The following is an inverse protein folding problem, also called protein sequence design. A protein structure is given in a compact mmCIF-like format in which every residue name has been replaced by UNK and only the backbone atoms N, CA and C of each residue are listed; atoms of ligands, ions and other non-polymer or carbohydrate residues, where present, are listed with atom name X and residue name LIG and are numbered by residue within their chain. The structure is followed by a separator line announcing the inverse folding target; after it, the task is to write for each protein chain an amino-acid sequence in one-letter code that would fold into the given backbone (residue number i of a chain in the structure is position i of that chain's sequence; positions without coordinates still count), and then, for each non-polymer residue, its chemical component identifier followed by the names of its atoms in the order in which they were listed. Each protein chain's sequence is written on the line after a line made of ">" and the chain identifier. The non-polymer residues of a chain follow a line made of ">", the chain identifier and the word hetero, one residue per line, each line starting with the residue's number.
data_IF_304015498055
#
_entry.id   IF_304015498055
#
_cell.length_a   1.000
_cell.length_b   1.000
_cell.length_c   1.000
_cell.angle_alpha   90.00
_cell.angle_beta   90.00
_cell.angle_gamma   90.00
#
_symmetry.space_group_name_H-M   'P 1'
#
loop_
_entity.id
_entity.type
_entity.pdbx_description
1 polymer ?
#
# COMPACT_ATOMS: atom_id res chain seq x y z
N UNK A 1 11.16 33.83 58.95
CA UNK A 1 12.39 34.84 58.97
C UNK A 1 13.89 33.93 58.21
N UNK A 2 13.68 34.67 57.43
CA UNK A 2 15.64 34.84 56.62
C UNK A 2 15.24 35.36 55.61
N UNK A 3 16.11 36.70 55.87
CA UNK A 3 15.99 37.70 54.58
C UNK A 3 17.33 37.40 54.07
N UNK A 4 17.26 37.45 52.31
CA UNK A 4 18.60 38.43 51.61
C UNK A 4 17.77 38.12 50.01
N UNK A 5 18.46 39.13 49.89
CA UNK A 5 17.46 40.20 48.53
C UNK A 5 18.03 39.60 47.46
N UNK A 6 17.99 40.02 46.04
CA UNK A 6 18.78 39.85 44.51
C UNK A 6 19.76 40.30 43.98
N UNK A 7 20.15 39.87 42.79
CA UNK A 7 20.77 40.74 42.32
C UNK A 7 20.30 40.65 40.78
N UNK A 8 20.30 41.80 40.40
CA UNK A 8 20.19 42.26 38.66
C UNK A 8 21.49 42.17 38.48
N UNK A 9 20.93 41.62 36.54
CA UNK A 9 21.95 41.84 35.29
C UNK A 9 20.58 41.73 34.01
N UNK A 10 20.53 43.15 33.75
CA UNK A 10 20.86 43.63 32.65
C UNK A 10 20.80 42.99 31.30
N UNK A 11 19.78 42.79 30.54
CA UNK A 11 19.90 43.88 29.62
C UNK A 11 20.79 43.75 28.54
N UNK A 12 21.06 43.26 27.10
CA UNK A 12 21.12 43.36 25.77
C UNK A 12 20.45 43.61 24.82
N UNK A 13 19.99 44.77 24.09
CA UNK A 13 18.99 45.17 22.87
C UNK A 13 19.99 45.62 21.64
N UNK A 14 19.54 45.03 20.61
CA UNK A 14 20.26 45.81 19.58
C UNK A 14 20.04 44.68 18.28
N UNK A 15 18.86 44.92 17.21
CA UNK A 15 18.23 45.73 16.32
C UNK A 15 19.24 45.83 15.13
N UNK A 16 18.42 45.59 13.73
CA UNK A 16 18.94 45.75 12.44
C UNK A 16 18.74 44.87 11.60
N UNK A 17 17.88 44.41 10.66
CA UNK A 17 17.25 46.36 9.72
C UNK A 17 18.09 46.34 8.42
N UNK A 18 17.38 46.12 7.34
CA UNK A 18 17.82 46.72 5.82
C UNK A 18 18.25 45.56 5.28
N UNK A 19 18.46 45.67 3.88
CA UNK A 19 17.36 46.05 2.44
C UNK A 19 17.42 45.22 1.31
N UNK A 20 16.36 45.65 0.55
CA UNK A 20 16.00 45.45 -0.72
C UNK A 20 17.31 44.89 -1.57
N UNK A 21 17.12 44.14 -2.21
CA UNK A 21 17.33 44.70 -4.08
C UNK A 21 16.78 43.66 -5.19
N UNK A 22 15.82 44.47 -6.27
CA UNK A 22 14.99 44.00 -7.24
C UNK A 22 16.03 43.91 -8.79
N UNK A 23 15.56 43.47 -9.30
CA UNK A 23 15.96 43.77 -11.07
C UNK A 23 15.35 42.52 -12.00
N UNK A 24 14.98 42.84 -12.40
CA UNK A 24 14.34 42.43 -13.50
C UNK A 24 15.26 42.19 -14.83
N UNK A 25 14.83 40.96 -15.80
CA UNK A 25 15.41 40.76 -17.11
C UNK A 25 15.65 41.51 -18.03
N UNK A 26 16.43 41.37 -19.31
CA UNK A 26 15.76 41.10 -20.68
C UNK A 26 16.61 39.47 -21.02
N UNK A 27 16.16 38.97 -21.93
CA UNK A 27 16.38 37.83 -22.82
C UNK A 27 17.62 38.49 -24.41
N UNK A 28 17.58 37.39 -24.57
CA UNK A 28 17.92 37.42 -26.34
C UNK A 28 19.11 36.43 -26.28
N UNK A 29 18.52 35.39 -27.55
CA UNK A 29 19.18 34.82 -28.52
C UNK A 29 20.80 34.27 -28.75
N UNK A 30 20.59 32.96 -29.08
CA UNK A 30 21.73 32.21 -29.44
C UNK A 30 23.32 32.05 -29.43
N UNK A 31 23.52 30.69 -28.97
CA UNK A 31 24.37 30.18 -30.25
C UNK A 31 25.20 28.59 -29.33
N UNK A 32 24.38 27.71 -29.87
CA UNK A 32 25.30 26.25 -29.27
C UNK A 32 26.55 25.96 -30.48
N UNK A 33 27.69 25.70 -30.18
CA UNK A 33 28.54 24.96 -30.80
C UNK A 33 28.16 23.36 -30.57
N UNK A 34 28.11 23.34 -31.73
CA UNK A 34 28.03 21.76 -32.42
C UNK A 34 29.90 21.60 -33.05
N UNK A 35 30.54 20.69 -32.79
CA UNK A 35 31.75 19.83 -33.63
C UNK A 35 31.92 18.35 -33.29
N UNK A 36 32.49 17.28 -33.91
CA UNK A 36 32.08 16.94 -35.05
C UNK A 36 32.00 15.38 -35.31
N UNK A 37 31.24 15.37 -36.51
CA UNK A 37 30.97 13.84 -37.06
C UNK A 37 32.00 13.17 -37.79
N UNK A 38 32.08 11.68 -37.26
CA UNK A 38 33.60 10.67 -37.57
C UNK A 38 32.23 10.29 -38.38
N UNK A 39 33.05 10.36 -40.22
CA UNK A 39 32.69 10.11 -40.83
C UNK A 39 33.05 8.22 -40.99
N UNK A 40 32.14 7.43 -41.84
CA UNK A 40 32.39 6.29 -42.39
C UNK A 40 33.38 6.70 -43.85
N UNK A 41 34.41 5.45 -44.18
CA UNK A 41 35.24 4.83 -45.03
C UNK A 41 34.93 3.63 -45.05
N UNK A 42 34.25 3.65 -46.56
CA UNK A 42 34.52 2.14 -47.36
C UNK A 42 36.27 1.79 -47.69
N UNK A 43 36.58 0.57 -47.56
CA UNK A 43 37.57 -0.13 -48.35
C UNK A 43 37.37 -1.12 -48.66
N UNK A 44 36.80 -1.73 -49.98
CA UNK A 44 36.83 -2.74 -50.80
C UNK A 44 37.98 -3.87 -50.71
N UNK A 45 38.46 -5.06 -50.89
CA UNK A 45 39.16 -5.95 -51.03
C UNK A 45 39.46 -7.23 -50.37
N UNK A 46 39.95 -8.29 -51.76
CA UNK A 46 39.22 -9.50 -51.92
C UNK A 46 39.46 -10.51 -51.26
N UNK A 47 38.33 -11.27 -51.47
CA UNK A 47 38.55 -12.78 -50.62
C UNK A 47 39.53 -13.63 -51.71
N UNK A 48 39.67 -14.78 -50.92
CA UNK A 48 40.88 -15.67 -51.65
C UNK A 48 39.80 -17.64 -51.47
N UNK A 49 40.49 -17.83 -52.48
CA UNK A 49 39.72 -19.27 -53.68
C UNK A 49 39.44 -20.59 -52.47
N UNK A 50 38.40 -20.55 -53.37
CA UNK A 50 37.98 -22.42 -53.00
C UNK A 50 39.17 -23.48 -53.64
N UNK A 51 39.30 -24.25 -52.94
CA UNK A 51 39.65 -25.86 -53.75
C UNK A 51 39.57 -26.73 -52.72
N UNK A 52 39.54 -28.20 -53.33
CA UNK A 52 38.54 -29.25 -52.66
C UNK A 52 38.73 -30.53 -51.92
N UNK A 53 37.45 -31.01 -51.53
CA UNK A 53 37.28 -32.55 -50.99
C UNK A 53 38.33 -33.24 -50.68
N UNK A 54 38.21 -33.91 -48.98
CA UNK A 54 38.04 -34.61 -48.83
C UNK A 54 36.94 -35.59 -48.05
N UNK A 55 36.24 -36.99 -48.53
CA UNK A 55 35.41 -37.48 -48.13
C UNK A 55 35.80 -38.75 -47.47
N UNK A 56 35.12 -38.41 -45.81
CA UNK A 56 35.24 -39.41 -44.92
C UNK A 56 34.49 -39.40 -43.86
N UNK A 57 33.10 -40.46 -43.81
CA UNK A 57 32.47 -40.86 -42.53
C UNK A 57 31.32 -40.55 -42.33
N UNK A 58 30.20 -40.40 -42.49
CA UNK A 58 29.08 -40.01 -42.18
C UNK A 58 28.92 -40.61 -40.55
N UNK A 59 29.08 -40.44 -39.29
CA UNK A 59 28.62 -41.05 -38.00
C UNK A 59 27.16 -39.71 -38.20
N UNK A 60 26.17 -40.74 -37.80
CA UNK A 60 25.29 -39.97 -37.90
C UNK A 60 24.94 -39.11 -36.30
N UNK A 61 24.49 -37.33 -37.00
CA UNK A 61 24.71 -36.76 -35.94
C UNK A 61 23.26 -37.25 -35.00
N UNK A 62 23.59 -37.22 -33.57
CA UNK A 62 22.71 -37.07 -32.52
C UNK A 62 22.16 -36.21 -32.54
N UNK A 63 20.81 -35.72 -32.92
CA UNK A 63 20.24 -34.97 -32.73
C UNK A 63 20.02 -33.69 -31.27
N UNK A 64 20.89 -33.64 -30.79
CA UNK A 64 20.83 -32.84 -29.47
C UNK A 64 19.55 -31.90 -29.69
N UNK A 65 18.12 -31.97 -29.27
CA UNK A 65 17.47 -30.72 -29.32
C UNK A 65 18.16 -29.94 -28.00
N UNK A 66 18.35 -28.37 -28.21
CA UNK A 66 18.83 -28.08 -27.26
C UNK A 66 17.55 -27.80 -26.56
N UNK A 67 17.78 -27.97 -25.35
CA UNK A 67 16.61 -27.30 -24.40
C UNK A 67 17.05 -25.95 -24.42
N UNK A 68 15.96 -25.32 -25.00
CA UNK A 68 15.62 -24.35 -24.67
C UNK A 68 15.19 -23.65 -23.16
N UNK A 69 16.23 -23.77 -22.15
CA UNK A 69 16.07 -23.11 -20.84
C UNK A 69 15.59 -21.61 -21.49
N UNK A 70 13.99 -21.57 -21.02
CA UNK A 70 13.98 -20.41 -21.21
C UNK A 70 14.52 -19.18 -20.97
N UNK A 71 15.39 -18.37 -22.04
CA UNK A 71 16.04 -17.28 -21.69
C UNK A 71 15.23 -16.43 -20.78
N UNK A 72 15.49 -16.57 -19.42
CA UNK A 72 14.85 -15.51 -18.55
C UNK A 72 15.30 -13.97 -18.74
N UNK A 73 14.22 -12.95 -19.45
CA UNK A 73 14.67 -11.51 -19.95
C UNK A 73 15.17 -11.17 -18.65
N UNK A 74 16.41 -10.35 -18.49
CA UNK A 74 17.30 -9.92 -17.72
C UNK A 74 16.50 -8.69 -16.88
N UNK A 75 15.42 -9.91 -15.65
CA UNK A 75 14.40 -8.78 -14.55
C UNK A 75 15.76 -7.84 -14.42
N UNK A 76 15.92 -6.89 -14.35
CA UNK A 76 16.40 -6.04 -13.50
C UNK A 76 15.66 -5.98 -12.09
N UNK A 77 15.01 -6.72 -11.50
CA UNK A 77 14.55 -6.27 -10.32
C UNK A 77 14.77 -7.93 -9.45
N UNK A 78 15.48 -8.17 -8.89
CA UNK A 78 16.05 -8.92 -8.08
C UNK A 78 15.12 -9.33 -6.75
N UNK A 79 14.56 -10.88 -7.07
CA UNK A 79 13.56 -11.82 -6.62
C UNK A 79 14.36 -11.71 -5.24
N UNK A 80 13.61 -11.46 -4.40
CA UNK A 80 14.35 -11.38 -2.72
C UNK A 80 14.38 -12.96 -1.93
N UNK A 81 14.98 -13.21 -1.01
CA UNK A 81 14.56 -14.43 -0.90
C UNK A 81 13.67 -14.37 0.73
N UNK A 82 12.98 -15.12 1.19
CA UNK A 82 11.97 -15.10 1.97
C UNK A 82 12.50 -14.67 3.18
N UNK A 83 13.87 -14.75 3.88
CA UNK A 83 14.21 -14.08 4.86
C UNK A 83 14.44 -12.46 4.73
N UNK A 84 14.45 -11.82 3.77
CA UNK A 84 14.52 -10.49 3.15
C UNK A 84 13.28 -9.88 3.60
N UNK A 85 12.50 -10.42 3.44
CA UNK A 85 10.59 -10.03 2.92
C UNK A 85 10.62 -9.62 4.48
N UNK A 86 10.23 -8.24 4.78
CA UNK A 86 9.30 -8.14 6.33
C UNK A 86 8.49 -8.28 6.25
N UNK A 87 8.00 -8.62 7.85
CA UNK A 87 6.55 -9.57 7.88
C UNK A 87 6.21 -9.38 9.04
N UNK A 88 6.44 -8.49 9.78
CA UNK A 88 6.42 -7.86 11.21
C UNK A 88 5.38 -7.89 11.49
N UNK A 89 3.92 -7.81 10.57
CA UNK A 89 2.30 -8.06 11.35
C UNK A 89 1.77 -9.15 10.10
N UNK A 90 0.54 -9.31 10.72
CA UNK A 90 -0.10 -10.15 9.81
C UNK A 90 -1.33 -9.53 9.05
N UNK A 91 -1.60 -9.13 8.09
CA UNK A 91 -3.03 -8.49 7.32
C UNK A 91 -4.37 -9.60 7.76
N UNK A 92 -4.19 -10.74 8.26
CA UNK A 92 -5.60 -11.83 8.31
C UNK A 92 -6.78 -11.39 8.96
N UNK A 93 -7.86 -11.47 8.22
CA UNK A 93 -9.25 -11.33 8.84
C UNK A 93 -9.44 -12.95 8.72
N UNK A 94 -10.05 -13.51 10.12
CA UNK A 94 -10.17 -14.59 10.12
C UNK A 94 -11.93 -14.57 10.04
N UNK A 95 -12.57 -15.53 9.47
CA UNK A 95 -13.97 -15.75 8.95
C UNK A 95 -15.16 -16.62 10.32
N UNK A 96 -15.76 -16.22 10.34
CA UNK A 96 -16.72 -17.56 11.46
C UNK A 96 -16.94 -18.78 10.59
N UNK A 97 -18.05 -19.27 11.36
CA UNK A 97 -18.20 -20.81 10.77
C UNK A 97 -18.99 -20.86 9.16
N UNK A 98 -19.96 -19.73 9.64
CA UNK A 98 -20.80 -18.52 8.24
C UNK A 98 -20.12 -17.98 7.19
N UNK A 99 -18.80 -17.83 7.61
CA UNK A 99 -17.80 -17.53 6.32
C UNK A 99 -17.95 -15.64 6.73
N UNK A 100 -18.23 -15.27 8.02
CA UNK A 100 -18.61 -13.71 8.63
C UNK A 100 -16.95 -13.31 8.93
N UNK A 101 -17.31 -12.12 9.08
CA UNK A 101 -16.89 -11.25 9.92
C UNK A 101 -17.86 -9.68 9.63
N UNK A 102 -17.33 -9.32 11.12
CA UNK A 102 -17.56 -7.63 11.65
C UNK A 102 -16.49 -6.23 11.23
N UNK A 103 -16.73 -5.39 10.96
CA UNK A 103 -15.48 -4.44 11.10
C UNK A 103 -16.46 -3.07 11.32
N UNK A 104 -15.25 -1.98 11.42
CA UNK A 104 -15.84 -0.56 11.43
C UNK A 104 -14.88 0.10 11.02
N UNK A 105 -15.31 1.11 10.47
CA UNK A 105 -15.30 2.51 9.51
C UNK A 105 -15.26 3.64 10.26
N UNK A 106 -14.12 4.72 10.48
CA UNK A 106 -14.35 5.67 10.41
C UNK A 106 -13.25 7.44 10.00
N UNK A 107 -13.89 8.18 10.03
CA UNK A 107 -12.99 9.21 9.58
C UNK A 107 -12.19 10.06 10.77
N UNK A 108 -10.86 10.65 10.27
CA UNK A 108 -10.45 11.41 11.52
C UNK A 108 -10.38 12.74 10.96
N UNK A 109 -10.93 13.35 12.24
CA UNK A 109 -10.69 14.74 11.82
C UNK A 109 -10.15 15.40 13.12
N UNK A 110 -9.99 16.67 13.06
CA UNK A 110 -9.38 17.63 14.28
C UNK A 110 -9.99 17.61 15.42
N UNK A 111 -10.99 16.97 15.49
CA UNK A 111 -11.84 16.86 16.64
C UNK A 111 -11.86 15.55 17.00
N UNK A 112 -11.41 14.51 16.72
CA UNK A 112 -11.49 12.91 17.05
C UNK A 112 -11.78 12.15 16.23
N UNK A 113 -12.29 11.24 16.06
CA UNK A 113 -12.53 9.82 15.47
C UNK A 113 -14.26 10.28 15.34
N UNK A 114 -14.85 10.05 13.62
CA UNK A 114 -16.02 10.26 13.68
C UNK A 114 -16.62 8.89 13.14
N UNK A 115 -17.46 8.56 12.85
CA UNK A 115 -18.44 6.89 12.59
C UNK A 115 -18.55 7.12 10.93
N UNK A 116 -18.09 6.17 10.07
CA UNK A 116 -17.78 6.64 8.76
C UNK A 116 -19.24 5.72 8.19
N UNK A 117 -20.15 6.41 8.58
CA UNK A 117 -21.39 5.91 7.81
C UNK A 117 -22.14 5.94 6.72
N UNK A 118 -22.60 5.21 6.00
CA UNK A 118 -23.30 5.15 5.12
C UNK A 118 -22.01 4.63 3.70
N UNK A 119 -21.18 4.13 4.01
CA UNK A 119 -19.86 3.47 3.43
C UNK A 119 -20.45 2.32 2.46
N UNK A 120 -20.44 1.84 1.31
CA UNK A 120 -20.76 1.28 0.59
C UNK A 120 -19.24 0.10 0.64
N UNK A 121 -19.12 -0.63 1.23
CA UNK A 121 -18.01 -1.84 1.30
C UNK A 121 -18.22 -2.61 0.84
N UNK A 122 -17.44 -3.27 0.22
CA UNK A 122 -17.04 -4.57 -1.26
C UNK A 122 -16.08 -5.31 -0.62
N UNK A 123 -16.10 -6.63 -0.57
CA UNK A 123 -15.01 -7.28 -0.24
C UNK A 123 -14.90 -7.95 -1.31
N UNK A 124 -13.16 -8.00 -2.25
CA UNK A 124 -12.57 -8.35 -3.53
C UNK A 124 -11.66 -9.70 -3.23
N UNK A 125 -12.66 -10.67 -3.98
CA UNK A 125 -11.93 -12.46 -4.08
C UNK A 125 -12.06 -12.88 -5.56
N UNK A 126 -11.20 -13.67 -5.96
CA UNK A 126 -11.14 -14.99 -6.88
C UNK A 126 -11.27 -13.63 -8.27
N UNK A 127 -10.55 -12.25 -8.58
CA UNK A 127 -10.66 -11.79 -9.37
C UNK A 127 -11.60 -11.13 -9.55
N UNK A 128 -12.41 -10.46 -8.92
CA UNK A 128 -13.84 -9.62 -8.78
C UNK A 128 -14.34 -9.36 -7.48
N UNK A 129 -15.65 -8.86 -7.53
CA UNK A 129 -16.21 -8.52 -6.07
C UNK A 129 -17.78 -9.65 -5.36
N UNK A 130 -16.86 -10.34 -4.67
CA UNK A 130 -17.12 -11.79 -3.81
C UNK A 130 -18.15 -10.96 -2.69
N UNK A 131 -18.46 -10.26 -1.87
CA UNK A 131 -19.98 -9.39 -0.88
C UNK A 131 -19.49 -8.11 -1.23
N UNK A 132 -20.51 -7.39 -0.74
CA UNK A 132 -20.63 -6.32 -0.63
C UNK A 132 -22.18 -6.02 0.36
N UNK A 133 -21.69 -4.94 1.44
CA UNK A 133 -22.50 -4.36 2.52
C UNK A 133 -22.70 -2.70 2.69
N UNK A 134 -23.38 -2.16 3.31
CA UNK A 134 -23.35 -0.46 3.77
C UNK A 134 -22.88 -0.66 5.26
N UNK A 135 -21.94 0.53 6.04
CA UNK A 135 -21.88 0.67 7.05
C UNK A 135 -23.27 1.21 7.70
N UNK A 136 -23.90 1.21 9.18
CA UNK A 136 -24.71 1.49 9.80
C UNK A 136 -24.00 3.09 10.33
N UNK A 137 -25.07 3.44 11.21
CA UNK A 137 -24.57 5.05 11.77
C UNK A 137 -23.29 5.34 12.57
N UNK A 138 -23.27 4.09 13.18
CA UNK A 138 -22.05 3.67 14.08
C UNK A 138 -20.70 3.38 13.41
N UNK A 139 -20.75 3.35 11.79
CA UNK A 139 -19.56 3.00 10.61
C UNK A 139 -19.39 1.18 11.34
N UNK A 140 -20.37 0.80 11.56
CA UNK A 140 -20.23 -0.74 11.79
C UNK A 140 -20.92 -1.28 10.69
N UNK A 141 -20.06 -2.34 10.19
CA UNK A 141 -20.24 -3.33 9.04
C UNK A 141 -20.41 -5.12 9.39
N UNK A 142 -21.06 -6.01 8.72
CA UNK A 142 -21.27 -7.49 8.77
C UNK A 142 -21.07 -7.92 7.30
N UNK A 143 -20.58 -8.78 7.05
CA UNK A 143 -20.26 -9.73 5.86
C UNK A 143 -20.70 -11.40 6.22
N UNK A 144 -21.29 -11.75 5.53
CA UNK A 144 -21.62 -13.34 5.53
C UNK A 144 -20.98 -14.21 4.30
N UNK A 145 -20.70 -15.81 4.06
CA UNK A 145 -20.67 -16.38 2.88
C UNK A 145 -19.29 -16.11 2.60
N UNK A 146 -18.35 -15.72 3.02
CA UNK A 146 -16.99 -15.30 2.18
C UNK A 146 -16.30 -16.87 2.57
N UNK A 147 -15.30 -17.20 1.49
CA UNK A 147 -14.89 -17.85 1.53
C UNK A 147 -13.39 -17.63 1.62
N UNK A 148 -12.50 -18.31 2.37
CA UNK A 148 -10.92 -18.03 2.63
C UNK A 148 -10.49 -18.09 1.40
N UNK A 149 -9.87 -16.70 1.34
CA UNK A 149 -8.51 -16.50 0.04
C UNK A 149 -8.02 -15.28 0.20
N UNK A 150 -7.47 -14.82 -0.38
CA UNK A 150 -6.39 -13.47 -0.87
C UNK A 150 -7.19 -12.78 -1.34
N UNK A 151 -6.88 -11.66 -0.86
CA UNK A 151 -8.43 -10.09 -1.24
C UNK A 151 -7.97 -9.29 -1.33
N UNK A 152 -8.84 -8.09 -0.63
CA UNK A 152 -9.20 -6.41 -0.83
C UNK A 152 -11.06 -6.07 -0.03
N UNK A 153 -10.14 -5.30 0.79
CA UNK A 153 -11.39 -4.57 1.04
C UNK A 153 -12.05 -2.99 0.99
N UNK A 154 -12.61 -2.98 -0.11
CA UNK A 154 -13.08 -1.47 -0.90
C UNK A 154 -14.11 -0.93 -0.12
N UNK A 155 -14.03 -0.03 0.27
CA UNK A 155 -15.33 0.71 0.84
C UNK A 155 -15.07 2.21 -0.14
N UNK A 156 -16.50 3.08 0.07
CA UNK A 156 -16.62 4.03 -1.01
C UNK A 156 -17.78 5.06 0.32
N UNK A 157 -17.76 6.22 0.46
CA UNK A 157 -19.31 6.96 1.00
C UNK A 157 -18.82 8.30 1.01
N UNK A 158 -19.63 9.03 1.88
CA UNK A 158 -19.40 10.52 1.87
C UNK A 158 -18.31 10.76 2.79
N UNK A 159 -18.01 9.68 3.75
CA UNK A 159 -16.66 9.60 4.39
C UNK A 159 -15.45 10.33 3.85
N UNK A 160 -15.62 9.50 2.99
CA UNK A 160 -14.22 8.92 1.96
C UNK A 160 -14.30 7.88 1.46
N UNK A 161 -13.02 7.27 1.15
CA UNK A 161 -12.49 6.01 0.18
C UNK A 161 -11.54 5.36 1.51
N UNK A 162 -11.61 3.65 1.56
CA UNK A 162 -10.79 3.45 1.84
C UNK A 162 -10.53 1.97 1.06
N UNK A 163 -9.51 1.79 0.80
CA UNK A 163 -8.88 0.50 0.13
C UNK A 163 -7.54 -0.17 0.93
N UNK A 164 -7.41 -1.77 1.13
CA UNK A 164 -6.12 -2.36 1.68
C UNK A 164 -6.38 -3.75 1.18
N UNK A 165 -5.48 -4.58 1.17
CA UNK A 165 -5.21 -5.83 0.95
C UNK A 165 -5.30 -6.31 2.29
N UNK A 166 -6.01 -7.58 2.34
CA UNK A 166 -6.18 -8.95 3.18
C UNK A 166 -6.05 -10.18 2.58
N UNK A 167 -5.91 -11.00 3.69
CA UNK A 167 -6.23 -12.07 3.59
C UNK A 167 -6.81 -13.15 4.52
N UNK A 168 -8.34 -13.20 4.03
CA UNK A 168 -9.30 -14.31 4.47
C UNK A 168 -9.03 -15.49 4.92
N UNK A 169 -9.09 -15.82 5.92
CA UNK A 169 -8.46 -17.50 6.48
C UNK A 169 -9.93 -17.93 7.70
N UNK A 170 -9.79 -19.32 7.79
CA UNK A 170 -10.97 -20.18 7.99
C UNK A 170 -10.89 -20.03 9.41
N UNK A 171 -11.44 -19.75 10.28
CA UNK A 171 -11.41 -20.48 11.70
C UNK A 171 -11.12 -21.33 11.86
N UNK A 172 -10.41 -21.45 12.92
CA UNK A 172 -9.54 -22.99 13.34
C UNK A 172 -8.56 -22.74 14.63
N UNK A 173 -8.66 -23.86 15.60
CA UNK A 173 -7.85 -23.46 17.10
C UNK A 173 -6.77 -22.62 16.80
N UNK A 174 -6.13 -22.51 16.17
CA UNK A 174 -4.54 -21.70 15.70
C UNK A 174 -5.32 -19.78 15.45
N UNK A 175 -6.48 -20.21 15.12
CA UNK A 175 -7.09 -18.79 14.39
C UNK A 175 -8.44 -18.86 14.98
N UNK A 176 -8.76 -18.43 15.89
CA UNK A 176 -10.21 -17.99 16.75
C UNK A 176 -11.16 -17.22 16.11
N UNK A 177 -12.30 -17.26 15.65
CA UNK A 177 -13.16 -16.18 15.23
C UNK A 177 -13.50 -15.78 16.42
N UNK A 178 -13.02 -15.11 17.70
CA UNK A 178 -13.51 -14.85 19.12
C UNK A 178 -13.94 -13.44 19.54
N UNK A 179 -12.79 -12.42 18.12
CA UNK A 179 -13.26 -11.07 18.04
C UNK A 179 -14.34 -10.80 17.69
N UNK A 180 -14.60 -9.56 18.43
CA UNK A 180 -15.99 -8.43 18.32
C UNK A 180 -15.61 -7.60 16.57
N UNK A 181 -14.54 -7.37 16.45
CA UNK A 181 -14.34 -6.89 15.33
C UNK A 181 -13.54 -7.17 14.70
N UNK A 182 -13.05 -7.86 13.41
CA UNK A 182 -12.16 -8.36 12.85
C UNK A 182 -11.28 -7.25 12.16
N UNK A 183 -11.87 -6.25 11.75
CA UNK A 183 -11.33 -5.06 10.55
C UNK A 183 -11.76 -3.94 11.58
N UNK A 184 -10.40 -2.96 11.78
CA UNK A 184 -11.11 -1.96 12.27
C UNK A 184 -9.58 -0.81 11.22
N UNK A 185 -10.60 0.46 10.30
CA UNK A 185 -9.68 1.41 9.61
C UNK A 185 -10.26 2.59 9.51
N UNK A 186 -9.19 3.99 9.50
CA UNK A 186 -9.96 5.14 9.02
C UNK A 186 -10.06 4.79 7.44
N UNK A 187 -10.95 5.87 6.80
CA UNK A 187 -10.99 6.14 5.44
C UNK A 187 -9.97 7.30 5.13
N UNK A 188 -9.21 7.27 3.76
CA UNK A 188 -9.05 8.53 3.57
C UNK A 188 -9.85 9.59 3.30
N UNK A 189 -9.73 10.83 3.93
CA UNK A 189 -10.44 11.70 4.16
C UNK A 189 -11.15 12.60 2.85
N UNK A 190 -12.69 12.46 2.63
CA UNK A 190 -13.01 12.86 1.10
C UNK A 190 -12.15 13.96 0.63
N UNK A 191 -11.89 15.12 1.12
CA UNK A 191 -11.07 15.87 0.58
C UNK A 191 -9.66 15.50 -0.39
N UNK A 192 -9.02 14.23 -0.13
CA UNK A 192 -8.47 13.49 -0.50
C UNK A 192 -8.76 12.42 -1.73
N UNK A 193 -10.15 12.38 -1.20
CA UNK A 193 -10.55 10.94 -2.27
C UNK A 193 -10.51 11.13 -3.34
N UNK A 194 -10.78 12.34 -3.93
CA UNK A 194 -10.54 12.63 -5.67
C UNK A 194 -9.12 12.39 -6.49
N UNK A 195 -8.06 13.00 -5.40
CA UNK A 195 -6.62 12.50 -5.66
C UNK A 195 -6.23 11.50 -5.59
N UNK A 196 -6.49 10.66 -4.72
CA UNK A 196 -6.40 9.10 -4.72
C UNK A 196 -7.25 8.28 -5.67
N UNK A 197 -8.21 8.51 -6.50
CA UNK A 197 -9.10 7.87 -7.80
C UNK A 197 -7.76 8.47 -8.41
N UNK A 198 -7.55 9.97 -8.87
CA UNK A 198 -6.31 9.94 -9.96
C UNK A 198 -5.52 8.86 -10.09
N UNK A 199 -4.54 9.37 -8.93
CA UNK A 199 -3.59 7.96 -8.94
C UNK A 199 -3.29 6.75 -9.06
N UNK A 200 -5.09 6.27 -8.20
CA UNK A 200 -5.55 4.78 -8.86
C UNK A 200 -5.12 4.75 -10.49
N UNK A 201 -6.07 5.87 -11.16
CA UNK A 201 -6.28 5.41 -12.53
C UNK A 201 -5.36 5.26 -13.67
N UNK A 202 -3.86 6.37 -12.84
CA UNK A 202 -2.83 6.69 -13.30
C UNK A 202 -2.18 5.78 -13.49
N UNK A 203 -1.82 5.07 -12.50
CA UNK A 203 -0.51 4.03 -12.16
C UNK A 203 -0.68 2.71 -11.74
N UNK A 204 -2.44 2.42 -11.82
CA UNK A 204 -2.31 0.63 -11.45
C UNK A 204 -2.16 -0.09 -12.89
N UNK A 205 -1.54 -0.90 -11.91
CA UNK A 205 -1.46 -2.44 -13.63
C UNK A 205 -2.91 -3.21 -14.01
N UNK A 206 -2.26 -4.05 -14.86
CA UNK A 206 -3.62 -4.96 -14.92
C UNK A 206 -3.23 -6.74 -14.71
N UNK A 207 -2.04 -6.84 -14.45
CA UNK A 207 -1.46 -8.15 -13.82
C UNK A 207 -0.12 -8.57 -12.64
N UNK A 208 -0.30 -8.90 -12.13
CA UNK A 208 1.06 -8.89 -11.49
C UNK A 208 2.11 -9.90 -12.31
N UNK A 209 3.35 -9.16 -12.53
CA UNK A 209 4.16 -9.46 -13.12
C UNK A 209 5.10 -10.72 -12.75
N UNK A 210 5.18 -11.19 -11.24
CA UNK A 210 5.47 -11.89 -10.64
C UNK A 210 5.01 -13.31 -10.79
N UNK A 211 3.46 -13.52 -10.72
CA UNK A 211 2.78 -14.72 -11.18
C UNK A 211 1.95 -14.52 -12.24
N UNK A 212 2.77 -15.58 -13.26
CA UNK A 212 2.31 -15.80 -14.52
C UNK A 212 1.91 -17.16 -14.65
N UNK A 213 2.17 -17.73 -13.76
CA UNK A 213 2.20 -19.69 -13.50
C UNK A 213 1.70 -20.05 -12.27
N UNK A 214 1.26 -21.24 -12.00
CA UNK A 214 0.83 -21.71 -10.62
C UNK A 214 1.68 -21.74 -9.66
N UNK A 215 1.57 -22.00 -8.32
CA UNK A 215 2.22 -22.09 -7.28
C UNK A 215 2.67 -23.10 -7.22
N UNK A 216 4.44 -22.91 -6.84
CA UNK A 216 5.25 -23.87 -7.12
C UNK A 216 5.65 -23.92 -5.21
N UNK A 217 6.22 -24.56 -5.15
CA UNK A 217 6.71 -25.27 -3.51
C UNK A 217 8.01 -24.24 -2.94
N UNK A 218 8.63 -23.86 -3.92
CA UNK A 218 9.15 -22.75 -3.67
C UNK A 218 8.50 -21.19 -3.07
N UNK A 219 7.37 -21.29 -3.36
CA UNK A 219 6.31 -19.85 -3.28
C UNK A 219 5.80 -20.04 -1.68
N UNK A 220 5.92 -21.40 -1.33
CA UNK A 220 5.31 -21.91 -0.05
C UNK A 220 6.72 -21.03 1.02
N UNK A 221 7.74 -21.31 0.22
CA UNK A 221 9.43 -21.01 1.26
C UNK A 221 8.85 -19.21 1.76
N UNK A 222 8.32 -18.55 1.43
CA UNK A 222 7.86 -17.08 1.67
C UNK A 222 7.13 -17.03 2.89
N UNK A 223 7.12 -16.07 4.00
CA UNK A 223 6.94 -15.75 5.10
C UNK A 223 5.25 -15.61 5.20
N UNK A 224 4.57 -16.17 6.16
CA UNK A 224 3.33 -15.53 6.47
C UNK A 224 3.76 -14.41 7.63
N UNK A 225 2.81 -13.37 7.18
CA UNK A 225 2.91 -12.28 8.50
C UNK A 225 2.92 -12.95 9.87
N UNK A 226 3.87 -12.14 10.45
CA UNK A 226 3.95 -12.83 11.72
C UNK A 226 3.06 -11.55 12.75
N UNK A 227 2.58 -12.27 14.07
CA UNK A 227 1.70 -11.35 14.87
C UNK A 227 0.80 -12.17 15.49
N UNK A 228 -0.57 -11.89 16.35
CA UNK A 228 -1.39 -11.97 16.09
C UNK A 228 -2.45 -11.94 14.82
N UNK A 229 -3.05 -13.12 14.60
CA UNK A 229 -3.86 -12.53 13.17
C UNK A 229 -4.89 -11.96 13.71
N UNK A 230 -4.65 -10.06 13.23
CA UNK A 230 -5.86 -9.64 13.46
C UNK A 230 -5.04 -8.43 12.56
N UNK A 231 -5.59 -8.01 11.94
CA UNK A 231 -5.92 -6.50 11.14
C UNK A 231 -6.57 -5.74 11.53
N UNK A 232 -6.23 -5.50 13.42
CA UNK A 232 -6.50 -3.93 13.90
C UNK A 232 -6.04 -3.19 13.07
N UNK A 233 -6.09 -2.88 11.79
CA UNK A 233 -5.75 -1.33 11.44
C UNK A 233 -6.10 -0.75 13.00
N UNK A 234 -5.85 -0.01 13.62
CA UNK A 234 -6.25 0.62 14.61
C UNK A 234 -5.73 1.29 14.63
N UNK A 235 -6.66 2.25 14.56
CA UNK A 235 -5.80 3.72 14.35
C UNK A 235 -4.58 4.39 14.41
N UNK A 236 -4.07 4.20 13.09
CA UNK A 236 -2.19 4.32 12.51
C UNK A 236 -2.48 6.08 12.93
N UNK A 237 -2.15 5.87 14.59
CA UNK A 237 -1.20 7.58 14.70
C UNK A 237 -0.10 7.21 14.38
N UNK A 238 0.70 7.73 13.57
CA UNK A 238 1.77 7.13 13.03
C UNK A 238 2.87 8.46 13.90
N UNK A 239 3.86 8.32 14.55
CA UNK A 239 4.37 9.40 15.12
C UNK A 239 5.94 9.79 14.13
N UNK A 240 6.28 10.92 14.09
CA UNK A 240 7.57 11.06 13.23
C UNK A 240 8.47 10.90 14.06
N UNK A 241 9.57 10.12 13.42
CA UNK A 241 10.58 9.50 14.30
C UNK A 241 11.79 10.81 14.16
N UNK A 242 12.54 11.03 15.18
CA UNK A 242 13.55 11.69 15.79
C UNK A 242 14.13 11.96 14.38
N UNK A 243 14.45 11.57 13.52
CA UNK A 243 15.11 12.39 12.24
C UNK A 243 14.20 13.01 11.24
N UNK A 244 13.06 13.32 11.75
CA UNK A 244 11.90 14.37 10.95
C UNK A 244 11.04 13.04 10.30
N UNK A 245 11.24 11.49 10.04
CA UNK A 245 11.04 10.90 8.91
C UNK A 245 9.82 9.96 9.51
N UNK A 246 8.61 10.07 8.17
CA UNK A 246 7.67 8.43 8.91
C UNK A 246 8.17 7.36 7.70
N UNK A 247 8.18 6.26 8.82
CA UNK A 247 8.30 5.31 8.43
C UNK A 247 7.67 4.34 8.46
N UNK A 248 7.38 3.06 7.12
CA UNK A 248 6.47 2.48 6.92
C UNK A 248 6.75 1.17 6.22
N UNK A 249 6.14 -0.18 6.03
CA UNK A 249 5.95 -1.01 5.18
C UNK A 249 4.40 -1.29 4.57
N UNK A 250 4.93 -2.06 3.11
CA UNK A 250 3.43 -2.30 2.63
C UNK A 250 4.04 -4.15 2.70
N UNK A 251 2.90 -4.54 2.69
CA UNK A 251 3.14 -6.28 2.70
C UNK A 251 2.30 -6.83 1.70
N UNK A 252 2.58 -7.26 0.76
CA UNK A 252 2.12 -7.90 -0.51
C UNK A 252 1.93 -9.38 -0.25
N UNK A 253 0.05 -9.44 -0.48
CA UNK A 253 0.03 -10.95 -0.81
C UNK A 253 0.26 -11.71 -2.29
N UNK A 254 1.00 -12.70 -1.97
CA UNK A 254 0.62 -13.64 -2.86
C UNK A 254 -0.97 -14.56 -3.21
N UNK A 255 -1.10 -13.59 -4.42
CA UNK A 255 -2.78 -14.32 -4.63
C UNK A 255 -2.72 -15.70 -4.49
N UNK A 256 -2.42 -16.41 -5.09
CA UNK A 256 -1.89 -17.97 -4.97
C UNK A 256 -1.46 -18.56 -3.45
N UNK A 257 -1.01 -18.11 -3.08
CA UNK A 257 -0.07 -18.98 -1.25
C UNK A 257 -1.12 -17.78 0.05
N UNK A 258 -1.07 -16.99 -0.67
CA UNK A 258 -1.53 -16.19 0.73
C UNK A 258 -0.40 -15.64 1.49
N UNK A 259 0.89 -16.19 0.87
CA UNK A 259 2.68 -15.85 1.64
C UNK A 259 2.84 -14.49 1.19
N UNK A 260 3.92 -13.34 1.64
CA UNK A 260 4.47 -12.20 1.40
C UNK A 260 5.03 -12.53 0.25
N UNK A 261 5.45 -11.36 -0.44
CA UNK A 261 6.17 -11.17 -2.03
C UNK A 261 6.95 -10.09 -2.02
N UNK A 262 8.35 -9.75 -2.59
CA UNK A 262 8.89 -8.41 -2.79
C UNK A 262 7.73 -7.92 -3.53
N UNK A 263 8.10 -6.36 -2.98
CA UNK A 263 7.37 -5.32 -4.07
C UNK A 263 8.42 -4.59 -5.18
N UNK A 264 7.62 -4.50 -6.24
CA UNK A 264 8.48 -5.01 -7.49
C UNK A 264 8.36 -3.17 -7.81
N UNK A 265 6.93 -2.69 -7.50
CA UNK A 265 6.49 -1.26 -8.23
C UNK A 265 5.62 -0.87 -7.83
N UNK A 266 5.93 -0.12 -6.66
CA UNK A 266 5.27 0.53 -5.19
C UNK A 266 5.60 1.59 -5.12
N UNK A 267 4.33 2.71 -5.05
CA UNK A 267 5.00 4.12 -4.50
C UNK A 267 3.61 4.65 -3.53
N UNK A 268 4.54 5.14 -2.25
CA UNK A 268 3.19 5.75 -1.55
C UNK A 268 3.40 7.53 -1.54
N UNK A 269 2.25 7.59 -1.57
CA UNK A 269 1.51 9.21 -1.45
C UNK A 269 1.20 9.66 -0.60
N UNK A 270 1.77 10.59 0.23
CA UNK A 270 0.62 11.09 1.64
C UNK A 270 0.10 12.91 0.79
N UNK A 271 -1.58 12.37 0.99
CA UNK A 271 -2.17 13.82 0.63
C UNK A 271 -3.18 14.20 1.49
N UNK A 272 -3.20 15.65 1.50
CA UNK A 272 -3.69 16.29 2.23
C UNK A 272 -4.57 17.34 1.55
N UNK A 273 -5.89 17.77 1.94
CA UNK A 273 -6.50 18.60 1.76
C UNK A 273 -6.81 18.78 -0.10
N UNK A 274 -6.47 17.53 -0.85
CA UNK A 274 -6.63 16.83 -2.17
C UNK A 274 -5.22 17.11 -2.84
N UNK A 275 -3.95 17.73 -2.06
CA UNK A 275 -2.40 18.02 -2.16
C UNK A 275 -1.58 16.67 -1.82
N UNK A 276 -0.79 16.70 -3.11
CA UNK A 276 0.21 15.46 -2.51
C UNK A 276 1.35 16.34 -1.95
N UNK A 277 1.92 16.21 -0.53
CA UNK A 277 2.13 16.68 0.55
C UNK A 277 3.63 15.44 0.58
N UNK A 278 4.19 14.59 0.08
CA UNK A 278 4.99 13.68 0.42
C UNK A 278 5.12 12.27 -0.40
N UNK A 279 6.09 11.66 -0.98
CA UNK A 279 6.06 10.02 -1.68
C UNK A 279 6.82 9.41 -1.15
N UNK A 280 7.38 8.51 -1.65
CA UNK A 280 8.50 7.39 -1.35
C UNK A 280 8.20 6.26 -2.03
N UNK A 281 9.03 5.61 -2.88
CA UNK A 281 8.89 4.56 -3.67
C UNK A 281 9.13 3.95 -2.67
N UNK A 282 8.10 2.28 -2.61
CA UNK A 282 8.44 1.38 -1.60
C UNK A 282 9.98 0.47 -2.09
N UNK A 283 10.66 -0.35 -1.38
CA UNK A 283 11.97 -0.92 -1.73
C UNK A 283 11.23 -2.36 -1.46
N UNK A 284 12.16 -3.24 -2.27
CA UNK A 284 11.68 -4.19 -2.86
C UNK A 284 11.32 -5.69 -1.21
N UNK A 285 11.96 -5.25 -0.10
CA UNK A 285 11.41 -5.71 1.23
C UNK A 285 10.13 -5.39 1.77
N UNK A 286 8.85 -4.29 0.97
CA UNK A 286 8.23 -4.06 1.99
C UNK A 286 8.26 -2.44 2.25
N UNK A 287 9.18 -2.01 2.83
CA UNK A 287 10.07 -0.65 3.39
C UNK A 287 9.67 0.64 2.83
N UNK A 288 9.41 2.03 2.97
CA UNK A 288 9.63 2.93 3.14
C UNK A 288 9.78 4.18 3.90
N UNK A 289 10.19 5.54 3.69
CA UNK A 289 9.93 6.52 4.40
C UNK A 289 9.91 7.22 3.94
N UNK A 290 9.08 8.59 4.56
CA UNK A 290 9.09 9.80 3.63
C UNK A 290 9.38 10.97 4.96
N UNK A 291 10.49 11.92 4.20
CA UNK A 291 10.53 12.86 5.07
C UNK A 291 9.95 14.41 4.95
N UNK A 292 10.49 15.29 5.78
CA UNK A 292 9.85 16.27 5.36
C UNK A 292 8.15 16.52 5.83
N UNK A 293 6.91 15.37 6.55
CA UNK A 293 5.77 15.55 6.39
C UNK A 293 5.66 16.41 8.07
N UNK A 294 4.62 17.46 7.94
CA UNK A 294 4.40 17.73 9.14
C UNK A 294 3.65 17.07 9.92
N UNK A 295 3.18 17.37 10.95
CA UNK A 295 2.02 16.72 12.20
C UNK A 295 0.95 16.88 11.38
N UNK A 296 -0.35 16.13 11.16
CA UNK A 296 -1.45 16.13 10.63
C UNK A 296 -2.34 15.16 10.21
N UNK A 297 -3.44 15.56 9.36
CA UNK A 297 -4.25 14.44 8.78
C UNK A 297 -3.98 14.09 8.01
N UNK A 298 -3.18 12.83 6.87
CA UNK A 298 -3.18 12.20 5.55
C UNK A 298 -4.13 11.07 5.08
N UNK A 299 -4.32 11.09 3.60
CA UNK A 299 -4.56 9.60 2.96
C UNK A 299 -3.32 9.28 2.64
N UNK A 300 -3.10 8.22 3.23
CA UNK A 300 -2.18 7.63 2.75
C UNK A 300 -2.65 7.17 1.56
N UNK A 301 -1.85 6.54 0.43
CA UNK A 301 -2.41 6.02 -1.07
C UNK A 301 -1.03 5.29 -1.72
N UNK A 302 -1.12 3.96 -1.67
CA UNK A 302 0.15 2.86 -2.39
C UNK A 302 -0.81 2.67 -3.76
N UNK A 303 0.33 2.96 -4.43
CA UNK A 303 -0.35 2.53 -6.32
C UNK A 303 0.76 2.15 -6.87
N UNK A 304 0.66 1.18 -7.73
CA UNK A 304 1.82 0.51 -9.00
C UNK A 304 0.96 -0.65 -9.12
N UNK A 305 2.28 -1.51 -10.59
CA UNK A 305 1.48 -2.44 -10.86
C UNK A 305 1.55 -3.53 -10.18
N UNK A 306 1.96 -3.57 -8.51
CA UNK A 306 1.86 -4.66 -7.92
C UNK A 306 0.60 -4.41 -6.72
N UNK A 307 -0.06 -3.06 -7.33
CA UNK A 307 -1.51 -3.45 -6.71
C UNK A 307 -1.60 -1.92 -5.79
N UNK A 308 -2.68 -1.58 -5.07
CA UNK A 308 -3.16 -0.35 -4.32
C UNK A 308 -3.70 -0.92 -3.22
N UNK A 309 -3.73 0.29 -2.38
CA UNK A 309 -3.92 0.68 -0.98
C UNK A 309 -4.57 2.36 -0.50
N UNK A 310 -5.07 2.57 0.10
CA UNK A 310 -6.00 3.67 0.66
C UNK A 310 -6.34 4.07 2.27
N UNK A 311 -5.90 4.60 3.24
CA UNK A 311 -6.13 4.69 4.02
C UNK A 311 -6.09 6.03 4.57
N UNK A 312 -6.75 6.18 5.63
CA UNK A 312 -6.75 7.40 6.40
C UNK A 312 -5.56 7.30 7.97
N UNK A 313 -4.55 8.47 7.84
CA UNK A 313 -3.66 8.17 9.07
C UNK A 313 -3.76 9.14 9.49
N UNK A 314 -3.34 9.61 11.25
CA UNK A 314 -2.98 11.12 11.56
C UNK A 314 -1.69 11.05 11.73
N UNK A 315 -0.28 11.71 11.50
CA UNK A 315 1.18 12.14 11.50
C UNK A 315 1.11 12.76 12.95
N UNK A 316 1.62 12.49 14.15
CA UNK A 316 1.99 13.40 15.55
C UNK A 316 3.03 14.06 15.41
N UNK A 317 3.51 14.30 16.44
CA UNK A 317 5.10 15.08 16.37
C UNK A 317 5.36 13.73 17.36
N UNK A 318 7.28 14.05 16.99
CA UNK A 318 8.30 13.22 17.66
C UNK A 318 7.69 13.58 19.13
N UNK A 319 7.57 12.36 20.21
CA UNK A 319 7.55 12.90 21.47
C UNK A 319 8.96 11.98 22.28
N UNK A 320 9.48 12.61 22.70
CA UNK A 320 10.61 11.45 23.50
C UNK A 320 10.20 10.88 24.80
N UNK A 321 10.55 9.42 25.09
CA UNK A 321 10.68 8.82 26.20
C UNK A 321 10.85 9.98 27.34
N UNK A 322 10.07 10.57 28.32
CA UNK A 322 10.69 11.31 29.07
C UNK A 322 10.34 10.26 30.63
N UNK A 323 12.02 11.06 31.19
CA UNK A 323 11.89 10.25 32.54
C UNK A 323 11.50 11.40 33.87
N UNK A 324 10.83 11.02 34.34
CA UNK A 324 10.04 11.53 35.85
C UNK A 324 11.93 12.18 36.91
N UNK A 325 11.81 12.99 37.37
CA UNK A 325 12.60 13.45 38.38
C UNK A 325 13.36 12.40 39.10
N UNK A 326 12.40 11.41 39.33
CA UNK A 326 12.65 10.35 40.36
C UNK A 326 13.23 8.46 39.42
N UNK A 327 13.83 8.80 38.18
CA UNK A 327 14.40 7.83 37.24
C UNK A 327 13.33 7.01 36.79
N UNK A 328 11.73 7.18 37.45
CA UNK A 328 10.84 6.33 36.76
C UNK A 328 10.74 7.05 34.88
N UNK A 329 10.43 6.03 34.74
CA UNK A 329 10.07 6.48 32.90
C UNK A 329 8.55 6.89 33.01
N UNK A 330 8.02 8.21 32.23
CA UNK A 330 7.13 8.43 32.02
C UNK A 330 6.77 7.70 30.92
N UNK A 331 5.70 6.72 31.13
CA UNK A 331 4.86 6.15 29.84
C UNK A 331 4.57 7.22 28.78
N UNK A 332 5.35 7.61 27.53
CA UNK A 332 4.87 7.87 26.91
C UNK A 332 3.89 6.66 26.47
N UNK A 333 3.12 6.81 25.86
CA UNK A 333 3.53 5.21 25.27
C UNK A 333 3.70 5.27 23.83
N UNK A 334 4.79 4.36 24.08
CA UNK A 334 5.66 3.70 23.14
C UNK A 334 4.49 3.22 22.88
N UNK A 335 4.46 3.73 21.48
CA UNK A 335 4.21 2.83 20.39
C UNK A 335 5.40 1.89 19.99
N UNK A 336 5.53 0.69 20.85
CA UNK A 336 6.43 0.06 20.02
C UNK A 336 6.22 -0.47 19.03
N UNK A 337 7.08 -0.16 18.12
CA UNK A 337 6.63 -0.07 16.90
C UNK A 337 5.74 -1.54 16.44
N UNK A 338 4.51 -0.85 16.10
CA UNK A 338 4.81 -1.83 14.18
C UNK A 338 4.86 -0.53 13.62
N UNK A 339 6.07 0.10 12.75
CA UNK A 339 5.57 1.40 12.07
C UNK A 339 4.50 0.92 10.74
N UNK A 340 3.68 1.69 10.33
CA UNK A 340 2.82 1.90 9.59
C UNK A 340 2.85 0.55 9.08
N UNK A 341 1.98 -0.25 9.01
CA UNK A 341 1.91 -1.24 8.20
C UNK A 341 0.63 -1.69 7.76
N UNK A 342 0.43 -1.51 6.09
CA UNK A 342 -0.62 -1.88 5.31
C UNK A 342 -0.68 -3.06 4.51
N UNK A 343 -1.40 -4.12 4.13
CA UNK A 343 -1.53 -4.73 2.46
C UNK A 343 -1.74 -4.04 1.23
N UNK A 344 -1.64 -4.58 0.63
CA UNK A 344 -2.06 -3.73 -1.01
C UNK A 344 -3.02 -4.66 -1.43
N UNK A 345 -4.14 -4.24 -2.26
CA UNK A 345 -4.99 -5.15 -2.88
C UNK A 345 -4.18 -5.36 -4.33
N UNK A 346 -3.84 -6.86 -4.71
CA UNK A 346 -3.16 -7.21 -5.59
C UNK A 346 -3.79 -6.59 -6.71
N UNK A 347 -3.48 -6.70 -8.10
CA UNK A 347 -3.76 -6.51 -9.44
C UNK A 347 -4.88 -7.75 -10.00
N UNK A 348 -4.68 -9.18 -9.60
CA UNK A 348 -5.70 -9.79 -9.55
C UNK A 348 -7.38 -9.34 -9.12
N UNK A 349 -7.28 -8.65 -8.27
CA UNK A 349 -8.65 -8.81 -7.45
C UNK A 349 -8.86 -7.06 -8.32
N UNK A 350 -7.97 -5.79 -7.98
CA UNK A 350 -8.63 -4.70 -8.37
C UNK A 350 -7.18 -4.31 -9.58
N UNK A 351 -7.45 -3.81 -10.80
CA UNK A 351 -6.86 -3.09 -11.67
C UNK A 351 -7.37 -2.20 -12.91
N UNK A 352 -6.27 -1.69 -13.70
CA UNK A 352 -6.96 -0.69 -14.67
C UNK A 352 -8.03 -1.12 -15.40
N UNK A 353 -8.79 -2.49 -15.60
CA UNK A 353 -9.78 -3.11 -16.60
C UNK A 353 -11.03 -2.61 -15.08
N UNK A 354 -10.82 -3.80 -14.37
CA UNK A 354 -12.29 -3.08 -13.43
C UNK A 354 -12.19 -2.11 -12.66
N UNK A 355 -11.12 -1.30 -11.83
CA UNK A 355 -11.26 -0.12 -11.37
C UNK A 355 -12.41 0.72 -11.54
N UNK A 356 -12.62 1.26 -12.67
CA UNK A 356 -13.82 2.11 -13.01
C UNK A 356 -14.82 1.98 -12.28
N UNK A 357 -15.82 0.27 -12.43
CA UNK A 357 -16.60 -0.28 -12.05
C UNK A 357 -16.37 -0.12 -10.31
N UNK A 358 -15.32 -0.28 -9.90
CA UNK A 358 -15.46 -0.16 -8.12
C UNK A 358 -15.47 1.61 -7.80
N UNK A 359 -14.93 2.62 -8.48
CA UNK A 359 -14.90 3.87 -8.52
C UNK A 359 -16.05 5.43 -8.67
N UNK A 360 -16.87 3.99 -8.96
CA UNK A 360 -18.42 4.85 -9.71
C UNK A 360 -18.40 6.22 -8.83
N UNK A 361 -18.67 7.05 -9.57
CA UNK A 361 -19.36 8.79 -9.17
C UNK A 361 -20.15 8.78 -8.02
N UNK A 362 -20.01 9.67 -7.14
CA UNK A 362 -20.51 9.64 -5.55
C UNK A 362 -21.92 10.16 -5.73
N UNK A 363 -22.90 9.78 -6.88
CA UNK A 363 -24.09 9.77 -6.58
C UNK A 363 -25.21 8.26 -6.87
N UNK A 364 -25.86 8.34 -5.84
CA UNK A 364 -26.42 7.53 -5.52
C UNK A 364 -27.58 7.11 -6.64
N UNK A 365 -27.42 6.37 -7.45
CA UNK A 365 -28.26 5.75 -8.23
C UNK A 365 -29.48 5.44 -7.85
N UNK A 366 -30.66 6.15 -8.29
CA UNK A 366 -31.79 5.91 -7.21
C UNK A 366 -32.03 4.37 -6.64
N UNK A 367 -33.03 4.05 -6.02
CA UNK A 367 -33.91 2.87 -5.61
C UNK A 367 -33.68 1.68 -6.47
N UNK A 368 -32.95 1.01 -6.72
CA UNK A 368 -33.83 -0.76 -6.18
C UNK A 368 -33.06 -1.25 -5.18
N UNK A 369 -34.66 -1.46 -4.10
CA UNK A 369 -34.45 -2.08 -2.54
C UNK A 369 -33.56 -3.31 -3.26
N UNK A 370 -33.04 -3.99 -2.81
CA UNK A 370 -32.48 -5.18 -2.94
C UNK A 370 -33.64 -6.07 -2.28
N UNK A 371 -34.67 -6.61 -2.94
CA UNK A 371 -35.45 -7.84 -2.39
C UNK A 371 -34.99 -8.70 -1.68
N UNK A 372 -34.83 -8.22 -0.54
CA UNK A 372 -34.43 -9.56 0.49
C UNK A 372 -35.81 -10.45 0.70
N UNK A 373 -36.31 -11.58 0.42
CA UNK A 373 -36.94 -12.55 0.16
C UNK A 373 -37.01 -13.17 1.13
N UNK A 374 -37.08 -12.61 2.40
CA UNK A 374 -36.94 -13.60 3.66
C UNK A 374 -37.59 -14.82 3.27
N UNK A 375 -36.97 -16.04 4.32
CA UNK A 375 -37.23 -17.34 4.03
C UNK A 375 -38.93 -17.48 4.73
N UNK A 376 -39.53 -18.04 4.04
CA UNK A 376 -40.97 -17.97 4.70
C UNK A 376 -41.42 -19.45 5.82
N UNK A 377 -41.58 -19.10 6.33
CA UNK A 377 -41.75 -19.80 7.98
C UNK A 377 -42.95 -21.05 7.25
N UNK A 378 -42.77 -22.06 7.79
CA UNK A 378 -43.67 -23.15 7.52
C UNK A 378 -45.24 -23.11 8.24
N UNK A 379 -46.11 -23.13 7.66
CA UNK A 379 -47.32 -23.20 8.05
C UNK A 379 -47.28 -24.18 9.18
N UNK A 380 -47.77 -24.08 10.53
CA UNK A 380 -48.08 -25.01 11.15
C UNK A 380 -49.69 -25.67 10.76
N UNK A 381 -49.59 -26.96 10.63
CA UNK A 381 -50.68 -27.86 10.73
C UNK A 381 -51.48 -28.11 11.66
N UNK A 382 -52.95 -27.59 11.30
CA UNK A 382 -53.98 -28.12 12.47
C UNK A 382 -54.17 -29.52 11.95
#
# INVERSE_FOLDING_TARGET
>A
MLKSTPRHLRLFSSLGLLSLLQGTVPADDQTVPQTPAVALADTAGPAPAVAPAATARLGRPRLVRPVLQPVQPPSRVRRLAPEEILKDRTHNVVLDKDGGMTGRLYSITSEGLTPAADMRVRVLTGGGKSAETTTDATGLFSITGLTADVGGIFASGPAGVVAYGVRFVAESPENPADRELDVESAVVPAANAEQMRKLFKSDIGTRDLRFNTSATPEDDAFPAGSGPASTSLMYETVQLSADGKVYGQVNLHDERTGRYREVLSLRVHFLQDGVKMGSARVAPNGSFSVPDLKPGIYGLVGVGRDGVFGIGIEVVPFKAAAVNPDGTFVPVRLMLDPGLSVGSIGPAHLNSENLTSFMGSGQAAGDTAPTNTAPSAPAAAA
#
